data_IF_355540658446
#
_entry.id   IF_355540658446
#
_cell.length_a   1.000
_cell.length_b   1.000
_cell.length_c   1.000
_cell.angle_alpha   90.00
_cell.angle_beta   90.00
_cell.angle_gamma   90.00
#
_symmetry.space_group_name_H-M   'P 1'
#
loop_
_entity.id
_entity.type
_entity.pdbx_description
1 polymer ?
#
# COMPACT_ATOMS: atom_id res chain seq x y z
N UNK A 1 -36.90 34.30 77.07
CA UNK A 1 -35.71 35.06 76.72
C UNK A 1 -35.27 34.78 75.49
N UNK A 2 -34.95 35.24 74.20
CA UNK A 2 -34.72 35.04 72.93
C UNK A 2 -33.06 35.07 73.08
N UNK A 3 -32.52 33.72 71.94
CA UNK A 3 -31.31 33.73 71.89
C UNK A 3 -31.17 33.57 70.43
N UNK A 4 -30.81 34.41 69.67
CA UNK A 4 -30.02 34.25 68.00
C UNK A 4 -29.08 33.33 67.88
N UNK A 5 -29.49 32.63 67.03
CA UNK A 5 -27.99 31.60 66.18
C UNK A 5 -28.20 32.53 64.85
N UNK A 6 -27.31 32.74 64.85
CA UNK A 6 -26.41 33.37 63.35
C UNK A 6 -26.38 31.98 62.45
N UNK A 7 -26.39 31.67 61.53
CA UNK A 7 -26.14 31.14 60.38
C UNK A 7 -25.10 31.76 59.44
N UNK A 8 -23.54 31.47 59.55
CA UNK A 8 -23.01 31.85 58.12
C UNK A 8 -22.86 30.60 57.28
N UNK A 9 -23.85 31.33 56.48
CA UNK A 9 -23.26 30.75 55.61
C UNK A 9 -21.81 30.62 54.89
N UNK A 10 -21.74 28.99 54.10
CA UNK A 10 -20.10 29.18 53.56
C UNK A 10 -20.52 28.72 51.88
N UNK A 11 -19.77 30.32 51.37
CA UNK A 11 -19.83 30.15 50.00
C UNK A 11 -19.08 28.85 49.45
N UNK A 12 -19.01 28.01 48.91
CA UNK A 12 -18.35 26.59 47.98
C UNK A 12 -18.21 27.39 46.43
N UNK A 13 -17.27 28.11 46.40
CA UNK A 13 -17.35 28.16 44.89
C UNK A 13 -16.62 26.85 44.26
N UNK A 14 -17.01 26.26 43.46
CA UNK A 14 -16.92 25.43 42.81
C UNK A 14 -15.82 25.63 41.25
N UNK A 15 -14.44 25.72 41.39
CA UNK A 15 -13.71 26.06 40.50
C UNK A 15 -14.30 24.73 39.44
N UNK A 16 -15.24 24.93 38.15
CA UNK A 16 -15.15 23.62 37.17
C UNK A 16 -14.03 23.99 36.07
N UNK A 17 -12.89 22.38 36.37
CA UNK A 17 -11.77 22.44 35.78
C UNK A 17 -12.30 22.05 34.09
N UNK A 18 -12.58 23.09 33.08
CA UNK A 18 -12.65 22.67 31.83
C UNK A 18 -11.51 21.30 31.13
N UNK A 19 -11.64 20.61 31.12
CA UNK A 19 -10.43 19.87 30.38
C UNK A 19 -11.04 20.10 28.85
N UNK A 20 -9.74 21.06 28.50
CA UNK A 20 -10.43 20.70 26.52
C UNK A 20 -9.55 19.43 26.09
N UNK A 21 -10.00 18.66 25.93
CA UNK A 21 -9.60 17.55 24.92
C UNK A 21 -9.17 18.41 23.25
N UNK A 22 -7.68 18.59 23.39
CA UNK A 22 -7.15 18.91 22.44
C UNK A 22 -7.30 18.00 21.34
N UNK A 23 -8.48 17.27 20.93
CA UNK A 23 -8.31 16.38 19.68
C UNK A 23 -7.02 16.66 18.48
N UNK A 24 -6.06 16.17 18.72
CA UNK A 24 -4.61 16.45 17.74
C UNK A 24 -5.25 15.42 16.60
N UNK A 25 -5.58 16.72 15.80
CA UNK A 25 -5.73 16.15 14.05
C UNK A 25 -4.54 15.70 14.12
N UNK A 26 -3.98 14.49 13.98
CA UNK A 26 -3.07 13.45 13.46
C UNK A 26 -2.35 14.26 12.24
N UNK A 27 -1.23 15.11 12.30
CA UNK A 27 -0.88 15.69 10.93
C UNK A 27 -0.29 14.30 9.74
N UNK A 28 -1.66 14.59 9.27
CA UNK A 28 -0.39 13.53 7.97
C UNK A 28 1.00 13.97 7.76
N UNK A 29 1.65 12.54 8.06
CA UNK A 29 3.13 13.40 8.01
C UNK A 29 3.38 13.35 6.37
N UNK A 30 4.21 14.56 5.95
CA UNK A 30 4.08 15.31 4.67
C UNK A 30 5.19 13.96 4.08
N UNK A 31 5.19 13.89 3.07
CA UNK A 31 6.32 12.95 2.63
C UNK A 31 7.33 14.02 2.31
N UNK A 32 8.36 13.79 2.44
CA UNK A 32 9.57 14.57 1.16
C UNK A 32 9.50 14.20 0.14
N UNK A 33 9.93 15.77 -0.65
CA UNK A 33 9.48 16.20 -2.22
C UNK A 33 9.90 14.70 -3.15
N UNK A 34 11.39 13.98 -2.46
CA UNK A 34 11.70 12.68 -3.14
C UNK A 34 12.22 11.94 -2.35
N UNK A 35 12.19 10.53 -2.83
CA UNK A 35 12.44 9.71 -1.99
C UNK A 35 12.54 8.27 -2.43
N UNK A 36 13.27 7.07 -1.95
CA UNK A 36 13.29 5.79 -1.78
C UNK A 36 12.43 4.92 -0.71
N UNK A 37 11.53 3.76 -0.66
CA UNK A 37 10.90 2.78 0.28
C UNK A 37 11.39 1.60 -0.43
N UNK A 38 10.77 0.85 0.32
CA UNK A 38 10.88 -0.60 -0.21
C UNK A 38 9.89 -1.37 0.45
N UNK A 39 9.13 -1.85 0.17
CA UNK A 39 7.60 -2.55 0.61
C UNK A 39 8.17 -4.08 0.22
N UNK A 40 7.48 -5.12 1.46
CA UNK A 40 6.83 -7.03 0.91
C UNK A 40 5.70 -6.71 0.85
N UNK A 41 5.46 -7.63 0.13
CA UNK A 41 3.84 -7.66 -0.41
C UNK A 41 3.65 -9.32 -0.81
N UNK A 42 2.41 -9.73 0.11
CA UNK A 42 1.66 -11.38 -0.08
C UNK A 42 0.77 -10.95 -0.97
N UNK A 43 0.26 -12.01 -2.10
CA UNK A 43 -0.50 -11.86 -2.99
C UNK A 43 -1.05 -13.16 -3.47
N UNK A 44 -2.46 -13.11 -4.18
CA UNK A 44 -3.18 -14.21 -4.46
C UNK A 44 -3.81 -13.74 -5.97
N UNK A 45 -3.21 -14.21 -6.95
CA UNK A 45 -3.13 -14.56 -8.42
C UNK A 45 -4.77 -14.82 -8.34
N UNK A 46 -5.47 -14.13 -9.30
CA UNK A 46 -6.99 -14.63 -9.62
C UNK A 46 -7.15 -14.80 -11.13
N UNK A 47 -7.03 -15.88 -12.34
CA UNK A 47 -7.40 -15.56 -13.21
C UNK A 47 -6.81 -17.17 -14.52
N UNK A 48 -6.63 -16.84 -15.40
CA UNK A 48 -6.52 -18.20 -16.53
C UNK A 48 -5.49 -18.05 -16.75
N UNK A 49 -4.71 -19.55 -17.23
CA UNK A 49 -3.27 -19.79 -17.95
C UNK A 49 -4.04 -20.49 -19.06
N UNK A 50 -4.35 -20.31 -20.06
CA UNK A 50 -4.84 -21.05 -21.25
C UNK A 50 -3.50 -21.47 -22.57
N UNK A 51 -3.57 -22.63 -22.83
CA UNK A 51 -2.39 -23.31 -24.11
C UNK A 51 -2.90 -22.36 -25.59
N UNK A 52 -1.79 -21.38 -26.02
CA UNK A 52 -2.28 -20.97 -27.50
C UNK A 52 -1.63 -21.83 -28.17
N UNK A 53 -0.53 -22.83 -28.14
CA UNK A 53 0.21 -23.58 -29.02
C UNK A 53 1.19 -24.67 -28.63
N UNK A 54 1.87 -25.27 -29.08
CA UNK A 54 2.89 -26.17 -28.51
C UNK A 54 3.70 -25.49 -27.18
N UNK A 55 3.93 -25.69 -26.62
CA UNK A 55 4.87 -25.21 -25.30
C UNK A 55 4.45 -23.82 -25.23
N UNK A 56 3.64 -23.09 -25.48
CA UNK A 56 3.08 -22.07 -25.68
C UNK A 56 1.82 -21.39 -24.52
N UNK A 57 1.71 -20.66 -23.48
CA UNK A 57 0.89 -20.24 -22.33
C UNK A 57 0.61 -19.14 -22.44
N UNK A 58 -0.69 -18.63 -22.97
CA UNK A 58 -0.93 -17.12 -22.28
C UNK A 58 -1.93 -16.95 -21.23
N UNK A 59 -1.74 -15.88 -20.50
CA UNK A 59 -2.81 -16.22 -19.01
C UNK A 59 -3.05 -14.31 -18.84
N UNK A 60 -3.97 -14.23 -18.38
CA UNK A 60 -4.72 -12.59 -18.04
C UNK A 60 -5.33 -13.06 -16.59
N UNK A 61 -5.79 -11.86 -15.87
CA UNK A 61 -6.53 -12.25 -14.67
C UNK A 61 -6.03 -11.09 -14.08
N UNK A 62 -6.36 -11.10 -12.42
CA UNK A 62 -6.03 -9.75 -11.12
C UNK A 62 -5.08 -10.50 -10.10
N UNK A 63 -4.15 -9.94 -9.83
CA UNK A 63 -3.72 -10.33 -8.76
C UNK A 63 -4.29 -9.13 -7.70
N UNK A 64 -4.25 -9.92 -5.91
CA UNK A 64 -4.96 -9.66 -4.55
C UNK A 64 -3.96 -9.30 -3.70
N UNK A 65 -3.19 -7.58 -3.22
CA UNK A 65 -2.59 -8.58 -1.91
C UNK A 65 -2.39 -6.87 -1.12
N UNK A 66 -1.39 -7.54 0.03
CA UNK A 66 -0.88 -6.95 0.82
C UNK A 66 -0.28 -6.15 1.17
N UNK A 67 0.40 -5.14 1.49
CA UNK A 67 1.85 -4.51 1.43
C UNK A 67 2.12 -3.92 2.93
N UNK A 68 3.53 -3.67 3.03
CA UNK A 68 4.39 -3.68 4.47
C UNK A 68 5.88 -3.19 3.78
N UNK A 69 5.68 -1.70 4.65
CA UNK A 69 6.85 -1.12 4.45
C UNK A 69 7.86 -1.95 4.95
N UNK A 70 9.34 -2.07 4.42
CA UNK A 70 10.39 -2.91 5.46
C UNK A 70 11.01 -2.16 6.30
N UNK A 71 10.49 -0.46 6.63
CA UNK A 71 10.34 0.42 7.73
C UNK A 71 9.48 0.11 9.08
N UNK A 72 8.88 -0.58 8.72
CA UNK A 72 7.22 -1.00 9.61
C UNK A 72 6.61 0.37 9.84
N UNK A 73 6.67 0.97 8.73
CA UNK A 73 6.01 2.58 8.66
C UNK A 73 6.01 2.94 7.42
N UNK A 74 5.42 4.55 7.06
CA UNK A 74 5.57 4.85 6.46
C UNK A 74 4.77 4.35 4.79
N UNK A 75 5.01 5.03 3.19
CA UNK A 75 4.31 4.63 2.23
C UNK A 75 3.62 3.11 1.87
N UNK A 76 2.24 2.98 1.68
CA UNK A 76 2.29 1.64 2.03
C UNK A 76 2.38 0.65 2.88
N UNK A 77 2.68 0.76 3.73
CA UNK A 77 2.92 0.03 4.88
C UNK A 77 1.44 -0.29 5.80
N UNK A 78 1.33 -1.36 5.55
CA UNK A 78 -0.73 -1.91 6.33
C UNK A 78 -1.15 -1.40 4.93
N UNK A 79 -1.00 -1.26 3.93
CA UNK A 79 -1.46 -0.96 2.63
C UNK A 79 -1.81 -2.49 2.02
N UNK A 80 -2.92 -1.99 0.59
CA UNK A 80 -3.41 -3.26 -0.30
C UNK A 80 -2.94 -2.87 -1.44
N UNK A 81 -3.12 -3.77 -2.56
CA UNK A 81 -2.98 -3.65 -3.49
C UNK A 81 -3.54 -4.24 -4.75
N UNK A 82 -4.58 -3.66 -6.16
CA UNK A 82 -4.84 -4.72 -6.95
C UNK A 82 -4.12 -4.23 -8.32
N UNK A 83 -3.78 -4.95 -8.92
CA UNK A 83 -3.31 -5.27 -10.42
C UNK A 83 -3.86 -6.09 -11.17
N UNK A 84 -4.06 -5.61 -12.32
CA UNK A 84 -4.57 -6.35 -13.80
C UNK A 84 -3.20 -7.07 -14.37
N UNK A 85 -3.29 -8.88 -14.78
CA UNK A 85 -1.94 -9.05 -15.44
C UNK A 85 -2.54 -9.64 -16.93
N UNK A 86 -0.93 -9.69 -18.21
CA UNK A 86 -1.07 -10.51 -18.99
C UNK A 86 -0.15 -11.51 -18.81
N UNK A 87 0.19 -12.31 -19.53
CA UNK A 87 1.35 -13.28 -19.56
C UNK A 87 1.72 -13.99 -20.76
N UNK A 88 2.92 -13.99 -21.47
CA UNK A 88 2.79 -14.60 -22.70
C UNK A 88 3.96 -15.53 -22.61
N UNK A 89 3.90 -16.55 -22.12
CA UNK A 89 5.37 -17.76 -21.90
C UNK A 89 5.29 -18.80 -22.84
N UNK A 90 6.51 -19.38 -23.24
CA UNK A 90 6.82 -20.44 -23.69
C UNK A 90 8.01 -20.93 -22.76
N UNK A 91 7.65 -22.16 -23.03
CA UNK A 91 8.71 -23.23 -22.22
C UNK A 91 8.30 -22.43 -20.84
N UNK A 92 7.49 -22.32 -19.90
CA UNK A 92 7.53 -21.73 -19.07
C UNK A 92 7.65 -20.32 -18.10
N UNK A 93 8.01 -19.66 -19.45
CA UNK A 93 8.83 -18.15 -19.30
C UNK A 93 8.64 -17.52 -19.84
N UNK A 94 8.71 -15.89 -20.10
CA UNK A 94 8.25 -15.22 -20.81
C UNK A 94 7.95 -13.85 -20.50
N UNK A 95 7.11 -12.71 -21.37
CA UNK A 95 7.05 -11.51 -20.52
C UNK A 95 5.65 -11.62 -20.04
N UNK A 96 5.28 -10.52 -19.18
CA UNK A 96 4.56 -9.91 -18.98
C UNK A 96 4.19 -8.28 -17.98
N UNK A 97 3.25 -7.94 -18.05
CA UNK A 97 2.28 -6.66 -17.70
C UNK A 97 1.24 -6.57 -17.21
N UNK A 98 1.34 -4.95 -16.64
CA UNK A 98 -0.29 -4.83 -16.33
C UNK A 98 -0.69 -3.40 -15.74
N UNK A 99 -1.42 -3.54 -14.54
CA UNK A 99 -1.32 -1.88 -14.24
C UNK A 99 -2.05 -2.56 -12.55
N UNK A 100 -1.25 -1.40 -11.37
CA UNK A 100 -1.73 -1.60 -10.49
C UNK A 100 -2.29 -0.71 -9.55
N UNK A 101 -3.30 -0.55 -8.59
CA UNK A 101 -3.78 0.34 -7.93
C UNK A 101 -2.94 0.00 -6.48
N UNK A 102 -2.21 1.06 -6.14
CA UNK A 102 -1.65 0.20 -4.54
C UNK A 102 -2.12 1.48 -3.92
N UNK A 103 -3.09 0.92 -2.41
CA UNK A 103 -3.94 1.60 -1.67
C UNK A 103 -2.91 1.85 -0.25
N UNK A 104 -2.69 3.00 0.18
CA UNK A 104 -2.41 3.53 1.74
C UNK A 104 -3.63 2.98 2.77
N UNK A 105 -2.48 2.96 4.02
CA UNK A 105 -3.58 2.28 5.11
C UNK A 105 -4.42 3.89 5.34
N UNK A 106 -4.22 5.06 4.65
CA UNK A 106 -5.13 6.14 4.58
C UNK A 106 -6.29 6.44 3.70
N UNK A 107 -5.78 5.06 2.24
CA UNK A 107 -6.95 5.64 1.62
C UNK A 107 -6.35 6.25 0.25
N UNK A 108 -4.88 6.91 0.46
CA UNK A 108 -4.03 7.42 -0.56
C UNK A 108 -4.01 6.49 -1.94
N UNK A 109 -3.72 6.68 -3.02
CA UNK A 109 -3.50 5.37 -3.69
C UNK A 109 -2.01 6.22 -4.68
N UNK A 110 -1.16 5.17 -5.12
CA UNK A 110 -0.13 5.39 -6.24
C UNK A 110 -0.59 4.32 -7.55
N UNK A 111 -0.70 4.74 -8.75
CA UNK A 111 -1.07 4.22 -9.87
C UNK A 111 0.21 3.94 -10.76
N UNK A 112 0.13 2.24 -11.00
CA UNK A 112 1.72 1.92 -11.77
C UNK A 112 1.26 1.44 -13.10
N UNK A 113 1.79 1.18 -13.75
CA UNK A 113 2.04 0.11 -14.87
C UNK A 113 3.37 -0.53 -14.58
N UNK A 114 3.31 -1.94 -15.00
CA UNK A 114 4.21 -2.76 -15.40
C UNK A 114 4.80 -3.73 -16.28
N UNK A 115 5.79 -4.02 -16.24
CA UNK A 115 6.19 -4.95 -17.83
C UNK A 115 7.58 -5.76 -16.73
N UNK A 116 7.53 -6.86 -16.71
CA UNK A 116 8.62 -7.94 -16.75
C UNK A 116 8.58 -8.92 -17.40
N UNK A 117 9.28 -9.90 -17.14
CA UNK A 117 9.74 -11.36 -17.68
C UNK A 117 9.46 -12.27 -16.35
N UNK A 118 9.11 -13.46 -16.39
CA UNK A 118 9.55 -14.74 -15.40
C UNK A 118 10.29 -15.45 -16.31
N UNK A 119 11.19 -15.73 -15.73
CA UNK A 119 12.47 -16.96 -15.83
C UNK A 119 11.84 -18.14 -15.61
N UNK A 120 12.55 -18.84 -16.01
CA UNK A 120 12.63 -20.15 -16.03
C UNK A 120 13.13 -21.01 -14.51
N UNK A 121 13.35 -20.46 -13.37
CA UNK A 121 13.73 -20.43 -12.00
C UNK A 121 12.31 -20.05 -11.18
N UNK A 122 11.07 -19.70 -11.88
CA UNK A 122 10.01 -19.09 -11.73
C UNK A 122 10.03 -17.97 -10.64
N UNK A 123 10.88 -17.14 -11.06
CA UNK A 123 11.38 -15.70 -10.72
C UNK A 123 10.86 -14.61 -11.79
N UNK A 124 10.04 -13.61 -11.32
CA UNK A 124 9.52 -12.60 -12.33
C UNK A 124 10.07 -11.35 -11.52
N UNK A 125 11.23 -11.04 -12.68
CA UNK A 125 11.56 -9.43 -12.77
C UNK A 125 10.94 -8.72 -12.93
N UNK A 126 10.79 -7.21 -12.79
CA UNK A 126 9.91 -6.56 -13.55
C UNK A 126 10.62 -4.62 -12.89
N UNK A 127 9.88 -3.68 -13.58
CA UNK A 127 9.77 -2.07 -13.11
C UNK A 127 8.00 -1.98 -13.56
N UNK A 128 7.98 -1.40 -12.06
CA UNK A 128 6.24 -0.37 -11.90
C UNK A 128 6.90 1.05 -12.63
N UNK A 129 6.62 1.85 -13.86
CA UNK A 129 6.69 3.01 -13.64
C UNK A 129 5.21 3.74 -13.42
N UNK A 130 5.55 4.53 -12.01
CA UNK A 130 4.58 5.35 -11.24
C UNK A 130 3.88 6.75 -12.64
N UNK A 131 2.59 5.96 -12.35
CA UNK A 131 0.82 6.70 -13.86
C UNK A 131 1.06 7.70 -12.57
N UNK A 132 0.59 8.02 -11.64
CA UNK A 132 0.15 9.03 -11.08
C UNK A 132 -0.61 8.72 -9.45
N UNK A 133 -0.83 9.32 -9.14
CA UNK A 133 -0.98 9.00 -7.56
C UNK A 133 -2.65 10.20 -6.92
N UNK A 134 -2.88 9.54 -5.53
CA UNK A 134 -4.06 10.94 -5.04
C UNK A 134 -3.65 11.21 -3.10
N UNK A 135 -4.28 11.67 -2.94
CA UNK A 135 -3.94 12.69 -1.63
C UNK A 135 -2.61 12.87 -1.27
N UNK A 136 -1.88 12.01 -0.65
CA UNK A 136 -0.61 12.60 -0.50
C UNK A 136 0.52 12.28 -1.42
N UNK A 137 0.01 11.28 -2.33
CA UNK A 137 0.68 11.04 -3.45
C UNK A 137 0.40 11.87 -4.55
N UNK A 138 -0.46 12.59 -4.71
CA UNK A 138 -1.05 13.72 -5.87
C UNK A 138 0.24 14.18 -6.46
N UNK A 139 0.35 14.15 -7.44
CA UNK A 139 0.93 14.14 -8.52
C UNK A 139 2.67 13.22 -8.70
N UNK A 140 2.74 12.49 -7.66
CA UNK A 140 3.51 11.73 -7.83
C UNK A 140 4.20 11.11 -9.04
N UNK A 141 5.36 10.96 -9.53
CA UNK A 141 5.98 10.29 -10.44
C UNK A 141 7.43 9.46 -9.97
N UNK A 142 7.80 8.20 -10.97
CA UNK A 142 8.79 7.67 -10.89
C UNK A 142 8.85 6.00 -10.95
N UNK A 143 9.33 5.41 -10.20
CA UNK A 143 9.68 3.58 -10.70
C UNK A 143 9.84 2.98 -9.22
N UNK A 144 9.60 1.69 -9.47
CA UNK A 144 9.62 0.90 -8.96
C UNK A 144 10.25 -0.65 -9.31
N UNK A 145 11.11 -0.87 -9.33
CA UNK A 145 11.74 -2.13 -9.44
C UNK A 145 11.28 -3.21 -8.51
N UNK A 146 11.14 -4.35 -9.18
CA UNK A 146 10.08 -5.71 -8.35
C UNK A 146 10.78 -7.32 -8.93
N UNK A 147 10.72 -7.95 -7.31
CA UNK A 147 10.89 -9.64 -7.88
C UNK A 147 10.16 -9.94 -7.10
N UNK A 148 9.43 -11.39 -7.56
CA UNK A 148 8.21 -12.00 -7.55
C UNK A 148 8.55 -13.30 -7.74
N UNK A 149 8.45 -14.51 -6.65
CA UNK A 149 8.95 -15.57 -7.09
C UNK A 149 6.90 -16.56 -6.16
N UNK A 150 6.38 -17.56 -6.67
CA UNK A 150 5.81 -18.38 -6.55
C UNK A 150 5.60 -18.70 -4.95
N UNK A 151 4.63 -19.07 -4.21
CA UNK A 151 4.79 -19.44 -3.28
C UNK A 151 3.92 -21.24 -3.18
N UNK A 152 3.83 -21.06 -3.90
CA UNK A 152 2.92 -22.18 -4.44
C UNK A 152 1.82 -22.20 -5.76
N UNK A 153 1.41 -23.72 -5.98
CA UNK A 153 0.58 -23.87 -7.34
C UNK A 153 -0.71 -23.42 -7.59
N UNK A 154 -0.95 -22.98 -6.02
CA UNK A 154 -2.72 -21.98 -5.78
C UNK A 154 -2.87 -20.64 -6.61
N UNK A 155 -1.60 -19.95 -7.24
CA UNK A 155 -1.39 -18.44 -7.16
C UNK A 155 -1.13 -17.73 -5.84
N UNK A 156 -0.68 -18.42 -5.33
CA UNK A 156 -0.03 -17.57 -3.96
C UNK A 156 1.51 -17.34 -4.60
N UNK A 157 2.20 -15.60 -4.70
CA UNK A 157 3.28 -15.22 -4.14
C UNK A 157 3.47 -14.03 -3.71
N UNK A 158 5.13 -14.31 -3.06
CA UNK A 158 5.81 -13.24 -2.41
C UNK A 158 6.43 -12.12 -3.66
N UNK A 159 6.58 -10.96 -3.17
CA UNK A 159 7.09 -10.03 -3.92
C UNK A 159 8.09 -9.05 -2.68
N UNK A 160 9.02 -8.60 -3.71
CA UNK A 160 9.73 -6.94 -2.82
C UNK A 160 9.67 -6.09 -4.12
N UNK A 161 9.18 -4.33 -3.69
CA UNK A 161 9.47 -3.63 -4.43
C UNK A 161 10.23 -2.70 -3.80
N UNK A 162 11.38 -1.95 -5.12
CA UNK A 162 11.86 -0.76 -4.15
C UNK A 162 11.40 0.76 -5.46
N UNK A 163 10.77 1.18 -4.41
CA UNK A 163 10.09 2.32 -5.36
C UNK A 163 10.79 3.43 -4.76
N UNK A 164 11.43 4.50 -5.93
CA UNK A 164 11.98 5.71 -6.58
C UNK A 164 11.04 6.65 -6.60
N UNK A 165 10.87 7.64 -5.80
CA UNK A 165 9.67 8.89 -6.27
C UNK A 165 10.15 10.31 -5.90
N UNK A 166 9.64 10.81 -7.12
CA UNK A 166 9.14 12.41 -6.91
C UNK A 166 8.32 13.02 -6.39
N UNK A 167 7.80 14.13 -5.91
CA UNK A 167 6.55 14.75 -5.91
C UNK A 167 6.47 16.17 -6.09
N UNK A 168 5.50 16.93 -6.79
CA UNK A 168 6.03 17.86 -7.23
C UNK A 168 6.09 18.92 -6.13
#
# INVERSE_FOLDING_TARGET
MMGDVMFKGILTVAAGLSVAMLCGAGQAQQLPKSGTFSINSGWKANGELVQVGEGRMFGWGGFYGVTFNQRGSGPLHMGQAVCSYTLDLTAGAGPGRGACAWTDADGDKIFTDYTGTLGTDGVFNGMNQITGGTGKFSGITGKAAFQAKALSTQGHFGATQQFEYRLP
#
